data_IF_270250286605
#
_entry.id   IF_270250286605
#
_cell.length_a   1.000
_cell.length_b   1.000
_cell.length_c   1.000
_cell.angle_alpha   90.00
_cell.angle_beta   90.00
_cell.angle_gamma   90.00
#
_symmetry.space_group_name_H-M   'P 1'
#
loop_
_entity.id
_entity.type
_entity.pdbx_description
1 polymer ?
#
# COMPACT_ATOMS: atom_id res chain seq x y z
N UNK A 1 -5.90 -10.59 48.04
CA UNK A 1 -6.30 -9.95 47.15
C UNK A 1 -5.76 -9.03 46.79
N UNK A 2 -5.08 -8.28 48.05
CA UNK A 2 -4.18 -7.24 47.04
C UNK A 2 -3.06 -7.33 46.34
N UNK A 3 -2.36 -8.03 46.44
CA UNK A 3 -1.53 -9.11 45.82
C UNK A 3 -1.71 -9.44 43.99
N UNK A 4 -2.75 -10.05 43.83
CA UNK A 4 -3.51 -10.22 42.25
C UNK A 4 -3.67 -8.72 42.15
N UNK A 5 -4.54 -7.65 42.36
CA UNK A 5 -4.77 -6.97 41.41
C UNK A 5 -3.33 -6.26 41.56
N UNK A 6 -2.55 -5.98 42.36
CA UNK A 6 -1.00 -5.22 42.16
C UNK A 6 -0.46 -6.08 41.13
N UNK A 7 -0.49 -7.35 40.76
CA UNK A 7 -0.17 -7.70 39.51
C UNK A 7 -0.45 -7.67 38.27
N UNK A 8 -1.75 -7.76 38.49
CA UNK A 8 -2.39 -7.25 37.28
C UNK A 8 -2.43 -6.32 37.01
N UNK A 9 -2.18 -4.93 37.86
CA UNK A 9 -2.34 -3.74 37.49
C UNK A 9 -0.23 -3.60 36.70
N UNK A 10 -0.17 -3.97 37.17
CA UNK A 10 1.62 -4.22 36.76
C UNK A 10 1.68 -4.67 35.02
N UNK A 11 0.85 -5.68 34.97
CA UNK A 11 1.01 -6.47 34.08
C UNK A 11 0.06 -5.60 32.75
N UNK A 12 -1.03 -5.31 33.11
CA UNK A 12 -1.52 -3.89 32.92
C UNK A 12 -1.07 -2.73 31.87
N UNK A 13 0.23 -2.47 32.60
CA UNK A 13 0.48 -1.06 32.87
C UNK A 13 2.05 -1.63 31.65
N UNK A 14 2.33 -2.53 31.94
CA UNK A 14 3.41 -2.82 31.08
C UNK A 14 2.95 -3.81 29.67
N UNK A 15 1.80 -4.10 29.76
CA UNK A 15 1.28 -4.13 28.85
C UNK A 15 0.86 -3.18 27.51
N UNK A 16 0.06 -1.53 28.44
CA UNK A 16 0.38 -0.21 27.61
C UNK A 16 1.53 -0.16 26.93
N UNK A 17 2.22 -0.12 28.26
CA UNK A 17 4.24 0.55 27.93
C UNK A 17 4.21 -0.15 26.50
N UNK A 18 4.20 -1.45 25.83
CA UNK A 18 4.58 -2.02 25.11
C UNK A 18 3.93 -1.25 23.72
N UNK A 19 2.68 -1.44 23.97
CA UNK A 19 1.52 -0.50 22.84
C UNK A 19 2.24 0.77 22.77
N UNK A 20 2.86 1.70 23.40
CA UNK A 20 3.64 2.66 23.20
C UNK A 20 4.59 2.68 22.49
N UNK A 21 5.59 1.70 22.59
CA UNK A 21 6.83 1.22 22.30
C UNK A 21 6.33 1.24 20.73
N UNK A 22 5.90 -0.38 20.64
CA UNK A 22 5.21 -0.45 19.85
C UNK A 22 5.09 0.54 18.57
N UNK A 23 4.05 1.54 18.89
CA UNK A 23 3.92 2.45 18.19
C UNK A 23 5.09 3.54 17.70
N UNK A 24 5.47 3.83 18.67
CA UNK A 24 6.76 5.34 18.50
C UNK A 24 7.96 4.37 17.54
N UNK A 25 8.10 2.86 17.37
CA UNK A 25 8.85 2.08 16.69
C UNK A 25 8.33 2.15 14.98
N UNK A 26 7.27 1.49 14.90
CA UNK A 26 6.10 2.01 13.73
C UNK A 26 6.75 3.33 12.97
N UNK A 27 6.25 4.43 13.85
CA UNK A 27 6.42 5.81 13.41
C UNK A 27 7.96 6.27 13.17
N UNK A 28 8.87 5.30 13.33
CA UNK A 28 10.25 5.91 13.05
C UNK A 28 10.55 4.83 12.16
N UNK A 29 11.81 5.50 11.11
CA UNK A 29 12.30 4.70 9.72
C UNK A 29 13.22 3.76 10.25
N UNK A 30 13.15 3.56 11.57
CA UNK A 30 13.80 1.86 11.76
C UNK A 30 12.72 1.41 12.18
N UNK A 31 11.65 1.22 12.59
CA UNK A 31 10.61 0.02 13.03
C UNK A 31 9.65 -0.25 11.66
N UNK A 32 9.90 1.06 10.61
CA UNK A 32 9.01 0.95 9.87
C UNK A 32 9.94 0.16 8.90
N UNK A 33 11.13 0.42 8.96
CA UNK A 33 12.20 -0.78 7.62
C UNK A 33 12.03 -2.23 8.76
N UNK A 34 12.42 -2.58 10.01
CA UNK A 34 11.87 -4.02 10.62
C UNK A 34 10.64 -4.42 10.00
N UNK A 35 9.58 -3.68 10.22
CA UNK A 35 8.79 -4.54 9.66
C UNK A 35 8.58 -4.94 7.96
N UNK A 36 8.92 -4.26 7.40
CA UNK A 36 8.95 -4.68 5.99
C UNK A 36 9.55 -5.54 5.74
N UNK A 37 10.68 -5.36 6.31
CA UNK A 37 11.75 -6.78 6.18
C UNK A 37 11.18 -7.96 6.77
N UNK A 38 10.19 -7.79 7.94
CA UNK A 38 9.64 -8.86 8.12
C UNK A 38 8.59 -9.67 7.12
N UNK A 39 8.11 -8.84 6.31
CA UNK A 39 6.70 -8.86 5.89
C UNK A 39 7.39 -9.48 4.45
N UNK A 40 8.36 -8.85 4.07
CA UNK A 40 9.13 -9.27 3.02
C UNK A 40 9.44 -10.87 3.04
N UNK A 41 9.94 -11.25 4.74
CA UNK A 41 10.32 -12.87 4.22
C UNK A 41 8.70 -13.57 4.02
N UNK A 42 7.76 -13.62 4.63
CA UNK A 42 6.17 -14.15 4.34
C UNK A 42 5.59 -13.58 3.04
N UNK A 43 6.66 -12.70 2.84
CA UNK A 43 5.37 -12.77 0.92
C UNK A 43 7.00 -12.69 -0.08
N UNK A 44 6.09 -12.81 -1.76
CA UNK A 44 6.67 -12.86 -2.50
C UNK A 44 7.16 -11.49 -2.84
N UNK A 45 7.15 -10.68 -2.43
CA UNK A 45 7.74 -8.94 -2.30
C UNK A 45 8.95 -8.92 -1.64
N UNK A 46 9.45 -8.20 -2.22
CA UNK A 46 10.57 -7.27 -1.38
C UNK A 46 9.53 -5.89 -0.87
N UNK A 47 9.35 -5.87 0.30
CA UNK A 47 8.83 -4.31 0.43
C UNK A 47 10.07 -4.03 1.58
N UNK A 48 10.54 -2.41 0.87
CA UNK A 48 10.95 -1.85 1.53
C UNK A 48 10.00 -0.44 2.16
N UNK A 49 10.13 0.43 3.59
CA UNK A 49 9.52 1.46 3.74
C UNK A 49 10.01 2.09 4.80
N UNK A 50 9.81 3.46 4.17
CA UNK A 50 11.07 4.67 5.20
C UNK A 50 10.09 5.00 6.41
N UNK A 51 9.17 5.35 6.10
CA UNK A 51 8.26 5.89 7.46
C UNK A 51 6.49 5.55 7.41
N UNK A 52 5.91 5.19 8.49
CA UNK A 52 4.99 5.75 8.15
C UNK A 52 4.25 6.06 9.27
N UNK A 53 3.51 7.27 8.75
CA UNK A 53 2.37 7.89 9.07
C UNK A 53 1.03 7.57 9.29
N UNK A 54 0.25 8.48 9.89
CA UNK A 54 -1.01 8.56 10.37
C UNK A 54 -1.53 9.49 10.48
N UNK A 55 -3.03 10.04 9.72
CA UNK A 55 -3.75 10.84 10.04
C UNK A 55 -4.94 10.93 11.30
N UNK A 56 -4.77 11.66 12.14
CA UNK A 56 -5.47 11.53 13.43
C UNK A 56 -6.90 11.72 13.06
N UNK A 57 -7.65 12.55 11.97
CA UNK A 57 -8.34 12.69 11.07
C UNK A 57 -8.84 11.79 10.58
N UNK A 58 -8.98 10.98 9.83
CA UNK A 58 -8.78 9.78 9.50
C UNK A 58 -8.19 8.44 9.80
N UNK A 59 -8.97 7.45 10.64
CA UNK A 59 -8.07 6.55 11.05
C UNK A 59 -8.09 5.30 10.36
N UNK A 60 -8.55 5.50 9.23
CA UNK A 60 -8.72 4.43 8.01
C UNK A 60 -7.46 5.00 7.28
N UNK A 61 -7.01 6.31 6.79
CA UNK A 61 -6.35 6.57 6.29
C UNK A 61 -4.39 6.32 6.76
N UNK A 62 -3.46 5.31 5.94
CA UNK A 62 -2.26 4.93 6.59
C UNK A 62 -1.11 5.91 5.45
N UNK A 63 -0.25 6.38 6.06
CA UNK A 63 0.75 6.88 4.67
C UNK A 63 1.90 6.35 4.79
N UNK A 64 2.61 6.18 4.17
CA UNK A 64 3.94 5.42 3.96
C UNK A 64 4.36 6.19 2.89
N UNK A 65 6.05 6.49 3.39
CA UNK A 65 6.91 7.10 2.91
C UNK A 65 8.06 6.16 2.72
N UNK A 66 8.64 7.04 1.28
CA UNK A 66 9.74 6.83 0.77
C UNK A 66 9.78 4.69 0.76
N UNK A 67 8.58 4.47 -0.12
CA UNK A 67 8.29 2.90 -0.58
C UNK A 67 8.55 2.51 -1.66
N UNK A 68 9.45 1.57 -1.10
CA UNK A 68 10.07 0.40 -2.42
C UNK A 68 9.10 -0.85 -2.53
N UNK A 69 8.69 -1.35 -3.21
CA UNK A 69 8.08 -2.61 -3.62
C UNK A 69 8.71 -3.35 -4.70
N UNK A 70 9.70 -4.59 -4.51
CA UNK A 70 9.96 -5.52 -5.91
C UNK A 70 9.27 -7.02 -5.96
N UNK A 71 8.93 -6.83 -6.89
CA UNK A 71 8.31 -8.89 -7.21
C UNK A 71 9.68 -9.49 -7.26
N UNK A 72 9.98 -10.76 -6.16
CA UNK A 72 11.18 -11.89 -5.95
C UNK A 72 10.80 -12.52 -7.96
N UNK A 73 8.94 -13.01 -8.04
CA UNK A 73 9.26 -14.08 -9.04
C UNK A 73 9.04 -12.86 -10.36
N UNK A 74 8.50 -12.03 -10.49
CA UNK A 74 8.09 -11.36 -11.89
C UNK A 74 8.74 -9.90 -11.70
N UNK A 75 8.97 -9.08 -13.08
CA UNK A 75 9.57 -7.92 -13.31
C UNK A 75 8.62 -7.26 -12.69
N UNK A 76 7.95 -6.51 -11.51
CA UNK A 76 7.44 -5.82 -10.75
C UNK A 76 8.25 -4.76 -9.96
N UNK A 77 8.39 -3.97 -10.47
CA UNK A 77 9.29 -3.11 -9.27
C UNK A 77 8.12 -1.45 -8.68
N UNK A 78 8.06 -0.91 -8.03
CA UNK A 78 7.57 0.32 -7.43
C UNK A 78 8.44 0.96 -6.71
N UNK A 79 8.86 2.22 -6.76
CA UNK A 79 9.66 2.84 -6.20
C UNK A 79 8.69 4.65 -5.78
N UNK A 80 8.44 4.90 -4.96
CA UNK A 80 7.31 6.25 -4.70
C UNK A 80 7.70 7.01 -3.07
N UNK A 81 7.50 8.20 -3.63
CA UNK A 81 7.84 8.90 -2.43
C UNK A 81 6.68 8.79 -1.34
N UNK A 82 5.55 8.30 -1.97
CA UNK A 82 4.52 8.38 -0.97
C UNK A 82 3.62 7.40 -1.53
N UNK A 83 2.82 6.72 -0.28
CA UNK A 83 1.84 5.71 -0.80
C UNK A 83 0.95 6.33 0.06
N UNK A 84 -0.34 6.04 -0.23
CA UNK A 84 -1.75 6.76 0.72
C UNK A 84 -2.53 5.29 0.85
N UNK A 85 -2.84 4.79 2.04
CA UNK A 85 -3.89 3.67 2.22
C UNK A 85 -5.09 3.96 3.00
N UNK A 86 -6.48 3.90 2.45
CA UNK A 86 -7.42 4.17 2.60
C UNK A 86 -7.82 2.34 3.40
N UNK A 87 -8.30 1.99 4.43
CA UNK A 87 -8.75 0.89 4.82
C UNK A 87 -10.14 1.21 5.47
N UNK A 88 -11.21 0.14 4.78
CA UNK A 88 -12.50 0.13 5.64
C UNK A 88 -12.37 -1.47 6.09
N UNK A 89 -12.14 -0.33 7.85
CA UNK A 89 -12.18 -1.22 9.03
C UNK A 89 -13.39 -2.49 9.32
N UNK A 90 -14.73 -1.89 8.50
CA UNK A 90 -15.86 -2.83 8.16
C UNK A 90 -15.25 -4.03 7.34
N UNK A 91 -14.56 -4.01 6.81
CA UNK A 91 -14.40 -5.06 5.43
C UNK A 91 -12.99 -5.46 5.73
N UNK A 92 -12.21 -5.71 6.89
CA UNK A 92 -10.96 -6.02 7.41
C UNK A 92 -10.71 -7.34 6.92
N UNK A 93 -11.91 -8.47 6.97
CA UNK A 93 -12.17 -9.66 6.97
C UNK A 93 -13.10 -10.60 5.83
N UNK A 94 -13.69 -9.38 4.84
CA UNK A 94 -14.03 -9.71 3.60
C UNK A 94 -13.50 -9.54 2.19
N UNK A 95 -11.90 -9.82 1.93
CA UNK A 95 -11.26 -9.61 1.39
C UNK A 95 -11.00 -8.14 0.91
N UNK A 96 -11.93 -6.97 1.03
CA UNK A 96 -11.93 -5.28 0.66
C UNK A 96 -11.45 -5.00 1.52
N UNK A 97 -10.95 -4.78 1.99
CA UNK A 97 -9.97 -4.41 3.46
C UNK A 97 -9.62 -2.57 2.62
N UNK A 98 -9.14 -2.69 1.36
CA UNK A 98 -8.73 -1.52 0.84
C UNK A 98 -9.48 -0.96 0.17
N UNK A 99 -10.21 0.32 0.57
CA UNK A 99 -11.11 1.08 -0.47
C UNK A 99 -10.45 2.11 -1.51
N UNK A 100 -8.92 2.88 -0.73
CA UNK A 100 -7.95 3.35 -1.82
C UNK A 100 -6.72 3.24 -1.42
N UNK A 101 -6.00 3.08 -2.74
CA UNK A 101 -4.53 3.38 -2.78
C UNK A 101 -4.04 5.04 -3.47
N UNK A 102 -3.44 5.04 -2.87
CA UNK A 102 -2.80 6.28 -3.64
C UNK A 102 -1.47 6.31 -3.89
N UNK A 103 -0.67 6.52 -4.97
CA UNK A 103 0.87 6.75 -5.11
C UNK A 103 0.79 7.93 -5.52
N UNK A 104 1.83 8.89 -5.10
CA UNK A 104 2.59 9.68 -5.32
C UNK A 104 3.75 9.71 -5.63
N UNK A 105 4.04 10.38 -6.91
CA UNK A 105 5.14 10.34 -7.14
C UNK A 105 5.65 9.41 -7.14
N UNK A 106 5.10 8.17 -8.18
CA UNK A 106 5.52 7.05 -7.56
C UNK A 106 6.48 6.46 -9.58
N UNK A 107 6.97 5.75 -9.61
CA UNK A 107 7.43 4.86 -10.55
C UNK A 107 7.26 3.16 -10.79
N UNK A 108 6.27 3.35 -11.52
CA UNK A 108 6.17 1.64 -11.62
C UNK A 108 6.36 0.85 -13.12
N UNK A 109 7.04 0.16 -12.68
CA UNK A 109 7.83 -0.70 -13.92
C UNK A 109 7.28 -2.12 -13.63
N UNK A 110 6.71 -2.68 -14.51
CA UNK A 110 6.16 -3.86 -14.93
C UNK A 110 6.34 -4.83 -15.88
N UNK A 111 6.21 -5.83 -16.06
CA UNK A 111 6.54 -6.98 -17.56
C UNK A 111 5.23 -7.46 -17.73
N UNK A 112 3.75 -7.33 -18.43
CA UNK A 112 2.88 -7.91 -18.86
C UNK A 112 3.44 -9.54 -19.09
N UNK A 113 3.44 -10.63 -18.87
CA UNK A 113 3.50 -11.86 -19.24
C UNK A 113 2.04 -12.73 -19.02
N UNK A 114 1.82 -13.28 -20.12
CA UNK A 114 0.50 -14.29 -20.14
C UNK A 114 0.65 -14.78 -18.88
N UNK A 115 -0.56 -14.32 -18.17
CA UNK A 115 -0.92 -15.50 -16.69
C UNK A 115 -0.04 -15.18 -15.00
N UNK A 116 -0.09 -13.54 -15.44
CA UNK A 116 0.74 -13.20 -13.95
C UNK A 116 -0.21 -12.16 -13.73
N UNK A 117 -0.47 -12.18 -12.31
CA UNK A 117 -1.69 -11.31 -11.45
C UNK A 117 -0.32 -10.01 -11.55
N UNK A 118 -0.62 -8.82 -11.97
CA UNK A 118 0.48 -7.41 -12.31
C UNK A 118 0.63 -7.13 -10.89
N UNK A 119 -0.84 -7.03 -10.19
CA UNK A 119 -0.53 -6.52 -8.69
C UNK A 119 -1.16 -7.22 -7.48
N UNK A 120 -0.48 -7.46 -7.06
CA UNK A 120 -1.04 -8.46 -5.37
C UNK A 120 -2.15 -7.30 -4.67
N UNK A 121 -2.28 -6.42 -4.92
CA UNK A 121 -3.09 -6.03 -3.86
C UNK A 121 -4.36 -5.43 -4.94
N UNK A 122 -5.28 -5.38 -3.93
CA UNK A 122 -6.56 -5.38 -4.15
C UNK A 122 -7.15 -4.30 -3.58
N UNK A 123 -7.63 -3.16 -4.26
CA UNK A 123 -8.23 -1.66 -4.08
C UNK A 123 -9.58 -1.75 -4.72
N UNK A 124 -10.64 -1.14 -4.37
CA UNK A 124 -12.00 -0.30 -5.00
C UNK A 124 -11.42 0.91 -5.71
N UNK A 125 -10.46 1.88 -5.47
CA UNK A 125 -9.46 2.58 -6.25
C UNK A 125 -8.46 2.39 -6.10
N UNK A 126 -7.33 2.47 -7.26
CA UNK A 126 -6.14 2.89 -7.35
C UNK A 126 -6.41 4.25 -8.09
N UNK A 127 -4.99 4.97 -7.47
CA UNK A 127 -4.98 6.43 -7.92
C UNK A 127 -3.06 6.53 -8.30
N UNK A 128 -3.19 7.23 -9.37
CA UNK A 128 -1.47 7.80 -9.30
C UNK A 128 -1.59 9.24 -9.43
N UNK A 129 -0.71 9.76 -8.58
CA UNK A 129 -0.61 11.62 -8.35
C UNK A 129 1.18 11.84 -9.20
N UNK A 130 1.27 12.22 -10.13
CA UNK A 130 2.14 12.63 -10.51
C UNK A 130 3.42 11.09 -10.44
N UNK A 131 2.75 10.24 -11.09
CA UNK A 131 3.83 9.09 -11.31
C UNK A 131 4.02 8.59 -12.86
N UNK A 132 5.26 7.74 -12.97
CA UNK A 132 5.44 7.29 -14.08
C UNK A 132 5.46 6.01 -13.64
N UNK A 133 4.73 5.22 -15.24
CA UNK A 133 4.56 3.92 -15.54
C UNK A 133 4.98 3.51 -16.95
N UNK A 134 6.05 2.06 -16.36
CA UNK A 134 6.88 1.90 -17.62
C UNK A 134 5.96 0.49 -17.85
N UNK A 135 5.03 0.15 -18.89
CA UNK A 135 4.38 -1.52 -19.34
C UNK A 135 5.41 -1.76 -20.37
N UNK A 136 5.98 -3.20 -19.78
CA UNK A 136 6.62 -3.95 -20.82
C UNK A 136 6.19 -5.26 -21.24
N UNK A 137 6.30 -5.15 -22.75
CA UNK A 137 5.22 -6.47 -23.24
C UNK A 137 6.19 -6.98 -24.24
N UNK A 138 6.47 -8.39 -24.42
CA UNK A 138 7.86 -9.07 -25.01
C UNK A 138 8.52 -7.74 -25.36
N UNK A 139 8.89 -7.24 -26.90
CA UNK A 139 9.96 -6.45 -27.17
C UNK A 139 9.12 -4.84 -26.98
N UNK A 140 7.97 -4.89 -26.63
CA UNK A 140 7.58 -3.40 -26.77
C UNK A 140 7.27 -2.97 -25.41
N UNK A 141 7.52 -1.60 -25.16
CA UNK A 141 7.64 -0.29 -24.03
C UNK A 141 6.82 1.06 -23.88
N UNK A 142 5.34 0.74 -23.22
CA UNK A 142 5.34 1.80 -23.20
C UNK A 142 4.93 2.68 -21.94
N UNK A 143 5.39 3.91 -21.91
CA UNK A 143 5.79 4.64 -20.86
C UNK A 143 5.25 5.73 -21.01
N UNK A 144 4.17 6.04 -19.50
CA UNK A 144 3.81 7.36 -19.14
C UNK A 144 4.92 8.16 -18.06
N UNK A 145 4.71 9.47 -18.16
CA UNK A 145 5.05 10.30 -17.52
C UNK A 145 3.97 11.61 -16.90
N UNK A 146 4.20 11.52 -15.66
CA UNK A 146 3.33 12.67 -15.69
C UNK A 146 2.27 12.20 -14.99
N UNK A 147 1.74 10.48 -15.24
CA UNK A 147 0.39 10.38 -14.93
C UNK A 147 -0.23 10.46 -13.53
N UNK A 148 -1.24 11.22 -13.47
CA UNK A 148 -2.06 11.44 -12.85
C UNK A 148 -3.19 10.65 -13.23
N UNK A 149 -4.51 10.37 -12.70
CA UNK A 149 -5.68 9.66 -12.76
C UNK A 149 -5.57 7.95 -11.84
N UNK A 150 -6.49 7.67 -12.10
CA UNK A 150 -6.93 6.24 -11.50
C UNK A 150 -7.84 5.32 -12.04
N UNK A 151 -8.17 4.11 -11.22
CA UNK A 151 -9.02 3.23 -11.79
C UNK A 151 -9.81 3.10 -10.72
N UNK A 152 -11.19 2.86 -11.01
CA UNK A 152 -11.91 2.35 -9.80
C UNK A 152 -12.52 1.11 -9.93
N UNK A 153 -12.28 -0.32 -9.47
CA UNK A 153 -12.51 -1.44 -9.58
C UNK A 153 -13.93 -1.18 -8.76
N UNK A 154 -15.13 -0.87 -9.28
CA UNK A 154 -16.29 -0.50 -8.67
C UNK A 154 -17.12 -1.86 -8.75
N UNK A 155 -17.99 -2.46 -8.20
CA UNK A 155 -18.63 -4.15 -8.11
C UNK A 155 -18.66 -4.46 -9.51
N UNK A 156 -18.14 -5.16 -10.06
CA UNK A 156 -18.20 -5.54 -11.35
C UNK A 156 -19.43 -6.49 -11.10
N UNK A 157 -20.60 -6.04 -12.38
CA UNK A 157 -21.33 -7.61 -12.20
C UNK A 157 -20.77 -8.68 -13.11
N UNK A 158 -21.13 -9.86 -12.90
CA UNK A 158 -20.47 -10.88 -13.79
C UNK A 158 -20.01 -10.96 -15.25
N UNK A 159 -19.93 -9.79 -15.73
CA UNK A 159 -19.88 -9.45 -17.08
C UNK A 159 -18.38 -8.56 -17.48
N UNK A 160 -17.55 -9.40 -18.20
CA UNK A 160 -16.18 -8.35 -17.94
C UNK A 160 -15.69 -7.38 -18.63
N UNK A 161 -16.41 -6.95 -19.36
CA UNK A 161 -16.72 -5.89 -20.77
C UNK A 161 -16.53 -4.58 -20.47
N UNK A 162 -16.61 -3.86 -18.75
CA UNK A 162 -16.38 -1.77 -18.69
C UNK A 162 -15.48 -1.86 -17.95
N UNK A 163 -14.11 -1.39 -17.97
CA UNK A 163 -13.27 -0.87 -17.51
C UNK A 163 -13.50 0.57 -17.71
N UNK A 164 -14.21 1.61 -17.00
CA UNK A 164 -14.40 2.81 -16.80
C UNK A 164 -12.73 3.51 -16.45
N UNK A 165 -11.92 3.84 -17.40
CA UNK A 165 -10.55 4.35 -17.05
C UNK A 165 -11.12 6.08 -17.38
N UNK A 166 -10.75 6.58 -15.95
CA UNK A 166 -11.19 7.93 -15.91
C UNK A 166 -10.22 8.72 -16.16
N UNK A 167 -9.83 8.99 -17.66
CA UNK A 167 -8.60 9.97 -17.42
C UNK A 167 -8.55 11.60 -17.48
N UNK A 168 -8.47 12.45 -16.29
CA UNK A 168 -8.20 13.65 -16.14
C UNK A 168 -6.72 13.85 -17.00
N UNK A 169 -6.84 14.27 -18.66
CA UNK A 169 -5.53 14.81 -19.16
C UNK A 169 -5.50 16.00 -18.57
N UNK A 170 -4.33 16.27 -18.33
CA UNK A 170 -3.69 18.04 -18.40
C UNK A 170 -4.36 18.43 -20.02
N UNK A 171 -4.75 19.71 -19.73
CA UNK A 171 -5.23 20.34 -21.09
C UNK A 171 -3.70 20.87 -20.97
N UNK A 172 -2.61 20.65 -22.24
CA UNK A 172 -1.61 21.63 -23.05
C UNK A 172 -2.15 22.11 -24.15
N UNK A 173 -1.82 23.92 -23.87
CA UNK A 173 -2.24 24.36 -24.61
C UNK A 173 -1.01 24.51 -25.65
#
# INVERSE_FOLDING_TARGET
MKWLIKFTTYALLLLLLLFIFTYIGLQTRWGASYSSQFLSKFTDYDIDVGIMGHEFSNPGEFIFQDVKLTSKNSDLSLDSRQVVIDVNWRNLFSGTAIKRLVITQGTLSTTVLPNTVLFPISANILQFENSQITLKKDNDTVQFTGFTGGITLGNQPKNPLLVTVIFDLPLTN
#
